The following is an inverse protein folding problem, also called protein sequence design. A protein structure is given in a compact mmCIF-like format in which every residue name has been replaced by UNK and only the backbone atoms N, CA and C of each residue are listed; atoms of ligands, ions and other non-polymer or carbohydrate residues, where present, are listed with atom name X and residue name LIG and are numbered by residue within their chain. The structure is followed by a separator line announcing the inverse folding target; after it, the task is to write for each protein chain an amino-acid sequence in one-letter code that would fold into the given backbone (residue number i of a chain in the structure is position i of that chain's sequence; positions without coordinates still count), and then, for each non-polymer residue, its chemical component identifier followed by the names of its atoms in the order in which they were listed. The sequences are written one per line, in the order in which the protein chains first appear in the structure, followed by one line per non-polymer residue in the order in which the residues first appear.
data_IF_810455844706
#
_entry.id   IF_810455844706
#
_cell.length_a   1.000
_cell.length_b   1.000
_cell.length_c   1.000
_cell.angle_alpha   90.00
_cell.angle_beta   90.00
_cell.angle_gamma   90.00
#
_symmetry.space_group_name_H-M   'P 1'
#
loop_
_entity.id
_entity.type
_entity.pdbx_description
1 polymer ?
#
# COMPACT_ATOMS: atom_id res chain seq x y z
N UNK A 1 -12.57 -16.77 -25.61
CA UNK A 1 -11.79 -16.11 -26.58
C UNK A 1 -12.86 -14.83 -26.07
N UNK A 2 -12.08 -13.65 -25.65
CA UNK A 2 -12.12 -12.19 -26.17
C UNK A 2 -11.11 -11.85 -25.52
N UNK A 3 -10.03 -11.74 -25.81
CA UNK A 3 -9.00 -10.74 -25.08
C UNK A 3 -9.14 -9.38 -25.29
N UNK A 4 -9.48 -8.15 -23.82
CA UNK A 4 -9.04 -6.44 -23.92
C UNK A 4 -7.91 -6.53 -22.72
N UNK A 5 -7.04 -6.23 -23.34
CA UNK A 5 -6.22 -6.23 -22.43
C UNK A 5 -6.10 -4.26 -22.99
N UNK A 6 -6.26 -3.18 -21.92
CA UNK A 6 -6.11 -2.28 -22.11
C UNK A 6 -5.01 -1.72 -21.26
N UNK A 7 -3.89 -1.57 -21.73
CA UNK A 7 -2.38 -0.96 -20.91
C UNK A 7 -2.92 0.67 -20.33
N UNK A 8 -2.87 1.38 -19.39
CA UNK A 8 -2.90 2.77 -18.90
C UNK A 8 -1.36 2.55 -19.29
N UNK A 9 -1.05 3.31 -20.12
CA UNK A 9 0.01 4.00 -20.71
C UNK A 9 -0.47 5.45 -20.62
N UNK A 10 0.08 5.76 -18.97
CA UNK A 10 -0.80 7.66 -18.53
C UNK A 10 1.03 8.13 -18.30
N UNK A 11 0.77 8.84 -19.49
CA UNK A 11 2.28 9.96 -19.64
C UNK A 11 2.62 10.44 -18.07
N UNK A 12 3.27 10.43 -17.21
CA UNK A 12 3.81 11.02 -16.05
C UNK A 12 4.82 11.95 -17.25
N UNK A 13 4.27 12.94 -17.68
CA UNK A 13 5.17 14.08 -17.93
C UNK A 13 5.22 14.98 -16.29
N UNK A 14 6.17 14.86 -15.40
CA UNK A 14 5.68 15.64 -14.11
C UNK A 14 6.69 16.63 -14.05
N UNK A 15 5.70 17.58 -14.53
CA UNK A 15 6.27 19.14 -13.98
C UNK A 15 7.02 19.69 -13.18
N UNK A 16 8.27 20.04 -13.29
CA UNK A 16 9.03 20.58 -12.08
C UNK A 16 7.76 21.16 -11.43
N UNK A 17 8.01 20.98 -9.85
CA UNK A 17 7.09 22.00 -8.72
C UNK A 17 7.70 23.61 -9.70
N UNK A 18 5.97 23.71 -9.97
CA UNK A 18 5.69 24.94 -10.49
C UNK A 18 5.46 26.04 -9.03
N UNK A 19 6.79 26.57 -9.18
CA UNK A 19 6.92 28.03 -8.19
C UNK A 19 5.76 29.06 -8.60
N UNK A 20 4.52 29.16 -8.50
CA UNK A 20 3.68 29.54 -8.11
C UNK A 20 4.61 30.83 -7.55
N UNK A 21 4.62 32.20 -8.39
CA UNK A 21 4.51 33.40 -6.92
C UNK A 21 3.44 34.22 -7.27
N UNK A 22 2.43 34.14 -6.26
CA UNK A 22 1.38 35.44 -5.80
C UNK A 22 2.07 36.76 -5.82
N UNK A 23 1.83 38.00 -6.22
CA UNK A 23 2.01 39.12 -5.14
C UNK A 23 0.74 39.49 -4.71
N UNK A 24 0.72 40.02 -3.52
CA UNK A 24 -0.47 40.23 -2.64
C UNK A 24 -0.32 42.16 -2.35
N UNK A 25 -1.43 43.16 -2.99
CA UNK A 25 -1.09 44.33 -2.44
C UNK A 25 -1.44 44.85 -1.32
N UNK A 26 -0.47 45.29 0.03
CA UNK A 26 -0.84 45.29 0.97
C UNK A 26 -0.82 46.59 1.46
N UNK A 27 0.00 47.81 0.68
CA UNK A 27 -0.13 49.02 0.87
C UNK A 27 0.37 50.05 -0.45
N UNK A 28 -1.03 49.89 -1.16
CA UNK A 28 -0.96 51.06 -2.37
C UNK A 28 -2.27 51.68 -2.37
N UNK A 29 -2.41 52.61 -3.83
CA UNK A 29 -3.67 53.04 -3.86
C UNK A 29 -4.48 52.97 -4.51
N UNK A 30 -4.42 51.18 -4.34
CA UNK A 30 -5.58 50.80 -4.66
C UNK A 30 -6.60 50.09 -2.94
N UNK A 31 -5.61 49.84 -1.77
CA UNK A 31 -5.90 49.64 -0.27
C UNK A 31 -6.15 50.94 0.36
N UNK A 32 -5.59 51.88 -0.02
CA UNK A 32 -5.72 53.07 1.06
C UNK A 32 -6.26 54.15 -0.23
N UNK A 33 -7.02 55.37 0.57
CA UNK A 33 -7.16 56.71 0.18
C UNK A 33 -5.96 57.67 -0.32
N UNK A 34 -5.89 58.00 -1.50
CA UNK A 34 -4.72 59.30 -1.89
C UNK A 34 -5.46 60.65 -1.69
N UNK A 35 -4.71 61.38 -0.48
CA UNK A 35 -5.35 62.05 0.25
C UNK A 35 -3.99 63.57 -0.18
N UNK A 36 -3.97 64.41 -0.51
CA UNK A 36 -2.75 65.35 -0.79
C UNK A 36 -1.32 65.15 -0.78
N UNK A 37 -1.38 63.94 -1.42
CA UNK A 37 -0.27 63.12 -2.02
C UNK A 37 0.15 62.54 -0.53
N UNK A 38 -1.11 61.94 0.41
CA UNK A 38 -0.86 60.70 1.37
C UNK A 38 -1.42 59.52 1.14
N UNK A 39 -0.99 58.64 1.68
CA UNK A 39 -2.04 57.26 1.64
C UNK A 39 -2.70 57.78 3.08
N UNK A 40 -3.79 57.41 3.03
CA UNK A 40 -5.00 57.17 4.47
C UNK A 40 -5.79 56.30 4.13
N UNK A 41 -6.49 55.83 5.00
CA UNK A 41 -7.49 55.00 5.76
C UNK A 41 -7.08 53.83 4.91
N UNK A 42 -5.69 52.91 5.03
CA UNK A 42 -5.66 51.81 4.22
C UNK A 42 -6.31 50.32 5.13
N UNK A 43 -6.93 49.75 4.05
CA UNK A 43 -7.76 48.48 4.61
C UNK A 43 -7.24 47.33 4.06
N UNK A 44 -6.84 46.56 4.93
CA UNK A 44 -6.22 45.16 4.64
C UNK A 44 -7.31 44.58 4.65
N UNK A 45 -8.01 44.21 4.19
CA UNK A 45 -9.33 42.90 4.78
C UNK A 45 -8.65 41.51 4.22
N UNK A 46 -9.27 40.71 5.29
CA UNK A 46 -8.75 39.46 5.17
C UNK A 46 -8.77 38.28 3.84
N UNK A 47 -8.02 37.69 3.60
CA UNK A 47 -7.84 37.17 2.18
C UNK A 47 -7.40 35.94 2.36
N UNK A 48 -8.22 34.88 1.39
CA UNK A 48 -7.76 33.23 1.36
C UNK A 48 -6.92 33.17 0.09
N UNK A 49 -5.63 32.34 0.61
CA UNK A 49 -4.69 32.53 -0.14
C UNK A 49 -5.11 31.31 -0.71
N UNK A 50 -5.00 30.60 -1.65
CA UNK A 50 -5.10 29.17 -2.01
C UNK A 50 -3.74 28.45 -2.64
N UNK A 51 -3.05 27.84 -2.11
CA UNK A 51 -1.98 27.01 -2.75
C UNK A 51 -2.25 26.05 -3.85
N UNK A 52 -1.44 26.39 -4.67
CA UNK A 52 -1.52 25.49 -5.91
C UNK A 52 -0.78 24.15 -5.49
N UNK A 53 -1.61 22.80 -5.87
CA UNK A 53 -1.30 21.64 -6.02
C UNK A 53 0.01 20.86 -6.53
N UNK A 54 0.80 20.28 -5.28
CA UNK A 54 1.74 20.17 -5.75
C UNK A 54 2.14 18.82 -5.18
N UNK A 55 2.47 17.90 -5.89
CA UNK A 55 3.02 16.01 -6.03
C UNK A 55 4.45 16.52 -5.43
N UNK A 56 4.51 15.93 -4.55
CA UNK A 56 5.91 16.02 -3.60
C UNK A 56 5.84 14.93 -2.86
N UNK A 57 7.76 14.53 -3.27
CA UNK A 57 8.35 13.49 -2.18
C UNK A 57 8.91 13.82 -0.73
N UNK A 58 9.36 15.19 -1.23
CA UNK A 58 9.97 16.20 -0.12
C UNK A 58 9.63 16.84 1.16
N UNK A 59 9.86 17.62 2.14
CA UNK A 59 9.69 18.66 2.56
C UNK A 59 9.56 19.68 1.64
N UNK A 60 7.92 20.55 2.08
CA UNK A 60 7.66 21.76 1.42
C UNK A 60 7.96 22.87 2.10
N UNK A 61 8.56 24.20 1.68
CA UNK A 61 7.87 25.60 2.60
C UNK A 61 7.28 26.58 1.42
N UNK A 62 6.39 27.49 2.34
CA UNK A 62 5.88 28.74 1.63
C UNK A 62 6.89 29.75 2.27
N UNK A 63 7.32 30.48 1.12
CA UNK A 63 8.47 32.32 1.69
C UNK A 63 7.15 32.84 1.34
N UNK A 64 6.60 34.41 2.28
CA UNK A 64 6.59 34.81 2.07
C UNK A 64 7.49 35.75 2.62
N UNK A 65 7.80 37.21 1.44
CA UNK A 65 8.35 38.47 1.86
C UNK A 65 7.68 39.59 1.41
N UNK A 66 8.11 40.67 2.44
CA UNK A 66 7.64 41.95 2.11
C UNK A 66 8.50 42.96 1.38
N UNK A 67 7.79 43.02 -0.27
CA UNK A 67 9.05 44.19 -0.63
C UNK A 67 8.48 45.19 -0.92
N UNK A 68 9.08 46.53 -0.90
CA UNK A 68 8.94 47.73 0.00
C UNK A 68 9.39 48.85 -1.26
N UNK A 69 8.84 49.63 -1.74
CA UNK A 69 8.98 50.31 -3.19
C UNK A 69 8.77 52.28 -2.75
N UNK A 70 9.38 53.45 -2.62
CA UNK A 70 8.77 54.22 -2.20
C UNK A 70 9.00 54.64 -0.58
N UNK A 71 8.71 56.08 -0.55
CA UNK A 71 8.97 56.48 1.14
C UNK A 71 7.88 55.63 1.43
N UNK A 72 7.95 54.75 2.58
CA UNK A 72 6.78 53.79 3.15
C UNK A 72 7.52 54.23 5.16
N UNK A 73 8.33 55.36 4.72
CA UNK A 73 8.61 55.88 6.88
C UNK A 73 7.50 55.80 7.17
N UNK A 74 7.52 55.57 8.45
CA UNK A 74 6.40 55.47 9.34
C UNK A 74 7.19 55.70 11.23
N UNK A 75 5.74 56.01 11.95
CA UNK A 75 6.44 55.73 13.36
C UNK A 75 5.23 54.56 13.78
N UNK A 76 4.67 53.91 13.05
CA UNK A 76 3.55 52.46 13.41
C UNK A 76 4.06 51.31 12.56
N UNK A 77 4.38 50.53 13.74
CA UNK A 77 4.65 48.89 13.25
C UNK A 77 3.64 48.74 12.61
N UNK A 78 3.76 48.36 11.35
CA UNK A 78 3.00 47.28 10.80
C UNK A 78 3.26 46.30 10.15
N UNK A 79 2.43 45.12 9.99
CA UNK A 79 2.77 43.55 10.16
C UNK A 79 1.24 42.82 9.69
N UNK A 80 1.38 41.83 8.63
CA UNK A 80 0.43 41.14 8.45
C UNK A 80 0.77 39.77 9.46
N UNK A 81 -0.65 39.53 9.26
CA UNK A 81 -0.60 38.01 9.91
C UNK A 81 -0.80 36.62 8.90
N UNK A 82 -0.04 35.83 9.08
CA UNK A 82 -0.64 34.38 8.01
C UNK A 82 -0.94 33.18 8.61
N UNK A 83 -2.02 32.46 8.66
CA UNK A 83 -2.68 31.41 9.04
C UNK A 83 -2.88 30.83 8.37
N UNK A 84 -2.23 29.63 8.49
CA UNK A 84 -2.99 28.22 7.96
C UNK A 84 -3.09 26.51 8.80
N UNK A 85 -4.02 25.89 8.55
CA UNK A 85 -4.23 24.60 9.02
C UNK A 85 -3.14 24.09 8.90
N UNK A 86 -3.17 23.66 10.49
CA UNK A 86 -2.01 22.83 11.32
C UNK A 86 -0.63 23.36 11.18
N UNK A 87 -1.01 24.80 11.05
CA UNK A 87 0.86 25.81 11.06
C UNK A 87 0.87 26.59 12.16
N UNK A 88 1.89 26.97 12.95
CA UNK A 88 2.01 28.07 13.34
C UNK A 88 1.74 29.41 12.75
N UNK A 89 0.68 30.41 13.62
CA UNK A 89 0.56 31.60 12.64
C UNK A 89 2.03 32.51 12.50
N UNK A 90 1.91 32.84 11.36
CA UNK A 90 3.58 33.21 11.24
C UNK A 90 3.11 35.15 11.48
N UNK A 91 4.35 36.00 11.61
CA UNK A 91 3.72 37.69 11.63
C UNK A 91 4.61 38.12 10.18
N UNK A 92 4.13 38.98 9.94
CA UNK A 92 5.53 39.44 8.48
C UNK A 92 5.37 40.67 8.60
N UNK A 93 6.32 41.46 9.32
CA UNK A 93 6.74 42.91 9.59
C UNK A 93 6.67 43.51 8.03
N UNK A 94 6.11 44.60 7.42
CA UNK A 94 5.70 45.07 6.51
C UNK A 94 7.15 45.92 5.81
N UNK A 95 7.84 46.34 6.50
CA UNK A 95 9.16 47.37 6.07
C UNK A 95 10.30 46.68 6.30
N UNK A 96 10.59 45.58 7.01
CA UNK A 96 12.02 45.23 7.00
C UNK A 96 11.81 43.89 6.19
N UNK A 97 11.60 43.75 4.85
CA UNK A 97 11.55 42.82 3.98
C UNK A 97 12.04 41.93 4.08
N UNK A 98 12.17 40.86 5.38
CA UNK A 98 12.41 39.59 5.65
C UNK A 98 11.55 38.69 5.44
N UNK A 99 12.58 37.62 4.79
CA UNK A 99 11.32 36.23 4.71
C UNK A 99 11.21 35.74 5.41
N UNK A 100 9.88 35.46 5.59
CA UNK A 100 9.41 34.42 6.59
C UNK A 100 9.06 33.41 6.19
N UNK A 101 8.82 32.11 6.74
CA UNK A 101 8.89 30.48 6.22
C UNK A 101 7.30 29.93 7.07
N UNK A 102 6.61 29.82 6.37
CA UNK A 102 5.74 28.51 7.10
C UNK A 102 5.67 27.35 6.08
N UNK A 103 5.48 26.07 7.25
CA UNK A 103 5.69 24.89 7.22
C UNK A 103 4.61 24.09 7.47
N UNK A 104 3.95 23.41 6.56
CA UNK A 104 2.73 22.35 6.89
C UNK A 104 3.40 21.47 8.18
N UNK A 105 2.45 20.57 8.55
CA UNK A 105 3.05 19.56 10.06
C UNK A 105 3.39 18.47 8.83
N UNK A 106 4.75 18.01 9.31
CA UNK A 106 5.45 17.05 9.12
C UNK A 106 5.99 17.02 7.18
N UNK A 107 6.13 18.49 6.74
CA UNK A 107 6.79 19.22 5.92
C UNK A 107 5.49 18.88 4.74
N UNK A 108 4.34 18.60 4.95
CA UNK A 108 3.45 18.45 3.35
C UNK A 108 3.32 20.47 3.40
N UNK A 109 2.70 20.39 2.53
CA UNK A 109 2.32 21.63 1.20
C UNK A 109 1.79 22.63 2.77
N UNK A 110 1.87 23.68 2.66
CA UNK A 110 0.95 24.59 3.75
C UNK A 110 -0.15 24.56 3.01
N UNK A 111 -1.41 24.20 3.25
CA UNK A 111 -2.80 24.37 2.81
C UNK A 111 -3.03 26.07 2.59
N UNK A 112 -4.82 25.76 2.44
CA UNK A 112 -5.34 27.62 2.14
C UNK A 112 -4.57 28.67 3.44
N UNK A 113 -4.11 29.53 2.87
CA UNK A 113 -3.72 31.05 3.97
C UNK A 113 -4.39 31.80 4.04
N UNK A 114 -4.87 32.34 5.25
CA UNK A 114 -5.39 33.11 5.40
C UNK A 114 -4.38 34.50 5.91
N UNK A 115 -4.26 35.68 4.94
CA UNK A 115 -4.07 36.55 5.19
C UNK A 115 -4.55 37.80 6.04
N UNK A 116 -3.81 38.02 7.14
CA UNK A 116 -4.60 39.17 7.09
C UNK A 116 -4.33 40.44 8.36
N UNK A 117 -4.57 41.58 8.21
CA UNK A 117 -4.19 43.02 8.88
C UNK A 117 -3.70 42.23 10.32
N UNK A 118 -2.44 42.19 11.15
CA UNK A 118 -2.37 42.16 12.43
C UNK A 118 -1.97 43.47 13.17
N UNK A 119 -1.98 44.89 12.19
CA UNK A 119 -1.13 45.94 12.81
C UNK A 119 -3.25 47.12 13.13
N UNK A 120 -3.29 47.54 14.63
CA UNK A 120 -3.86 48.46 15.08
C UNK A 120 -4.01 49.44 13.95
N UNK A 121 -3.25 49.94 13.82
CA UNK A 121 -2.34 51.49 13.38
C UNK A 121 -2.97 51.54 11.89
N UNK A 122 -3.06 50.66 10.94
CA UNK A 122 -2.91 50.89 9.67
C UNK A 122 -3.95 50.99 8.84
N UNK A 123 -5.61 51.41 9.34
CA UNK A 123 -6.41 52.17 8.81
C UNK A 123 -5.93 54.02 9.36
N UNK A 124 -5.41 54.27 9.95
CA UNK A 124 -5.08 55.28 11.05
C UNK A 124 -3.51 55.64 10.57
N UNK A 125 -2.34 55.06 9.62
CA UNK A 125 -1.16 55.48 9.56
C UNK A 125 -1.71 56.24 8.21
N UNK A 126 -0.88 57.51 8.65
CA UNK A 126 -0.49 58.39 7.04
C UNK A 126 0.65 58.21 6.98
N UNK A 127 0.95 57.18 5.08
CA UNK A 127 2.27 57.18 4.99
C UNK A 127 2.32 58.15 2.93
N UNK A 128 3.41 58.37 3.13
CA UNK A 128 3.74 59.36 2.14
C UNK A 128 3.15 58.63 0.56
N UNK A 129 2.54 59.53 -0.56
CA UNK A 129 1.95 59.42 -1.29
C UNK A 129 2.57 58.14 -2.54
N UNK A 130 4.44 57.70 -2.56
CA UNK A 130 4.81 57.19 -3.13
C UNK A 130 5.26 55.60 -2.26
N UNK A 131 4.70 55.60 -1.69
CA UNK A 131 4.46 54.53 -0.51
C UNK A 131 4.01 53.31 -1.20
N UNK A 132 4.58 52.42 -1.47
CA UNK A 132 3.87 51.13 -2.19
C UNK A 132 4.55 49.39 -1.32
N UNK A 133 3.61 48.98 -0.36
CA UNK A 133 4.49 47.59 -0.06
C UNK A 133 3.51 46.14 -0.57
N UNK A 134 4.06 45.51 -1.09
CA UNK A 134 3.56 44.20 -1.69
C UNK A 134 4.03 43.01 -0.82
N UNK A 135 3.17 41.87 -1.20
CA UNK A 135 3.78 40.59 -0.48
C UNK A 135 4.04 39.55 -1.44
N UNK A 136 5.28 39.33 -1.91
CA UNK A 136 5.81 38.07 -2.28
C UNK A 136 5.46 36.83 -1.59
N UNK A 137 4.47 35.96 -2.44
CA UNK A 137 4.25 34.24 -1.92
C UNK A 137 4.94 33.31 -2.89
N UNK A 138 6.12 32.81 -2.51
CA UNK A 138 6.44 31.69 -3.10
C UNK A 138 6.29 30.47 -2.61
N UNK A 139 5.39 29.65 -3.52
CA UNK A 139 4.70 27.99 -2.89
C UNK A 139 5.42 27.20 -3.40
N UNK A 140 5.58 26.16 -2.06
CA UNK A 140 5.86 24.93 -2.28
C UNK A 140 7.21 24.74 -2.73
N UNK A 141 8.12 25.49 -2.17
CA UNK A 141 9.57 25.49 -2.34
C UNK A 141 9.95 23.93 -1.35
N UNK A 142 11.41 23.91 -1.70
CA UNK A 142 12.10 22.42 -1.07
C UNK A 142 12.29 22.99 -0.07
N UNK A 143 12.14 22.80 1.33
CA UNK A 143 12.73 22.89 2.62
C UNK A 143 13.88 22.17 2.82
N UNK A 144 15.14 22.01 2.17
CA UNK A 144 16.27 21.39 2.36
C UNK A 144 17.47 22.53 1.78
N UNK A 145 18.12 22.79 3.57
CA UNK A 145 19.27 23.65 3.08
C UNK A 145 20.71 22.79 3.03
N UNK A 146 21.21 21.34 3.23
CA UNK A 146 22.50 20.72 2.56
C UNK A 146 22.17 19.69 2.27
N UNK A 147 23.37 18.99 1.45
CA UNK A 147 23.39 18.12 0.95
C UNK A 147 23.28 16.76 2.01
N UNK A 148 23.79 17.10 3.05
CA UNK A 148 23.61 15.82 3.90
C UNK A 148 22.23 15.53 4.29
N UNK A 149 21.57 16.41 4.39
CA UNK A 149 19.68 16.61 4.62
C UNK A 149 19.25 16.21 3.41
N UNK A 150 19.67 16.23 1.99
CA UNK A 150 19.29 15.73 0.92
C UNK A 150 19.53 14.05 0.88
N UNK A 151 20.89 14.11 1.12
CA UNK A 151 20.89 12.19 1.18
C UNK A 151 20.55 11.79 2.14
N UNK A 152 19.95 12.28 3.84
CA UNK A 152 19.09 11.49 4.65
C UNK A 152 17.98 11.36 4.49
N UNK A 153 17.62 12.09 3.81
CA UNK A 153 15.84 11.86 2.91
C UNK A 153 16.06 10.43 1.80
N UNK A 154 16.93 10.79 1.02
CA UNK A 154 17.29 9.25 0.00
C UNK A 154 16.96 8.24 0.55
N UNK A 155 18.17 8.49 1.83
CA UNK A 155 18.86 6.92 2.49
C UNK A 155 17.41 6.92 3.50
N UNK A 156 16.57 7.33 3.49
CA UNK A 156 15.60 7.18 4.37
C UNK A 156 14.13 6.68 3.42
N UNK A 157 14.45 7.40 2.48
CA UNK A 157 13.11 6.20 0.95
C UNK A 157 13.76 4.91 0.47
N UNK A 158 15.04 4.93 1.09
CA UNK A 158 15.85 3.93 0.29
C UNK A 158 15.39 2.47 1.60
N UNK A 159 15.59 2.65 2.65
CA UNK A 159 15.08 2.08 4.36
C UNK A 159 13.29 1.76 3.92
N UNK A 160 12.44 2.70 3.84
CA UNK A 160 11.47 2.30 3.43
C UNK A 160 11.19 1.65 2.44
N UNK A 161 11.41 1.30 0.90
CA UNK A 161 11.45 0.46 0.27
C UNK A 161 11.97 -0.60 0.22
N UNK A 162 12.86 -0.90 1.21
CA UNK A 162 13.79 -2.27 1.59
C UNK A 162 12.39 -3.01 2.33
N UNK A 163 11.77 -1.91 3.62
CA UNK A 163 10.97 -2.57 4.24
C UNK A 163 9.59 -2.82 3.54
N UNK A 164 9.26 -2.09 2.54
CA UNK A 164 8.47 -2.98 1.69
C UNK A 164 8.67 -3.89 0.75
N UNK A 165 9.71 -4.20 0.27
CA UNK A 165 10.36 -5.23 -0.59
C UNK A 165 9.96 -6.26 0.25
N UNK A 166 11.17 -6.53 1.62
CA UNK A 166 10.25 -7.41 2.64
C UNK A 166 9.38 -8.31 2.81
N UNK A 167 8.23 -7.09 3.16
CA UNK A 167 6.48 -7.39 3.56
C UNK A 167 5.90 -7.96 2.35
N UNK A 168 6.30 -7.63 0.74
CA UNK A 168 6.13 -7.66 -0.41
C UNK A 168 6.37 -9.82 -0.45
N UNK A 169 7.51 -9.73 -0.48
CA UNK A 169 8.27 -11.30 -0.58
C UNK A 169 7.52 -12.34 0.77
N UNK A 170 7.23 -11.64 1.88
CA UNK A 170 7.08 -12.31 3.07
C UNK A 170 5.27 -12.67 2.54
N UNK A 171 4.49 -11.69 1.82
CA UNK A 171 3.02 -12.01 1.26
C UNK A 171 2.97 -13.06 0.29
N UNK A 172 4.39 -12.77 -0.45
CA UNK A 172 4.64 -14.01 -1.77
C UNK A 172 4.41 -15.12 -0.97
N UNK A 173 5.61 -15.63 -0.23
CA UNK A 173 5.88 -17.43 0.59
C UNK A 173 4.26 -17.67 0.89
N UNK A 174 3.30 -16.74 1.90
CA UNK A 174 1.97 -16.95 2.33
C UNK A 174 1.18 -17.71 1.37
N UNK A 175 1.12 -16.29 0.15
CA UNK A 175 0.32 -16.69 -1.07
C UNK A 175 0.89 -18.04 -1.69
N UNK A 176 1.81 -18.34 -1.61
CA UNK A 176 2.30 -19.81 -2.14
C UNK A 176 2.03 -21.42 -1.19
N UNK A 177 2.26 -20.85 0.12
CA UNK A 177 2.05 -21.29 0.87
C UNK A 177 0.31 -21.77 0.96
N UNK A 178 -0.59 -20.66 0.58
CA UNK A 178 -1.97 -20.88 0.85
C UNK A 178 -2.16 -22.41 -0.98
N UNK A 179 -1.69 -21.70 -1.80
CA UNK A 179 -2.03 -22.88 -2.95
C UNK A 179 -1.58 -24.10 -2.55
N UNK A 180 -0.14 -24.36 -2.06
CA UNK A 180 0.40 -25.36 -2.04
C UNK A 180 -0.57 -26.20 -1.46
N UNK A 181 -1.21 -25.56 -0.14
CA UNK A 181 -1.63 -26.06 0.98
C UNK A 181 -3.55 -26.77 0.21
N UNK A 182 -3.93 -25.78 -0.71
CA UNK A 182 -5.03 -25.94 -1.29
C UNK A 182 -4.72 -27.18 -1.83
N UNK A 183 -3.82 -27.59 -3.03
CA UNK A 183 -3.41 -28.05 -3.75
C UNK A 183 -3.42 -29.44 -3.23
N UNK A 184 -2.33 -29.50 -2.33
CA UNK A 184 -2.46 -30.77 -1.64
C UNK A 184 -3.79 -31.42 -0.59
N UNK A 185 -4.36 -30.54 -0.20
CA UNK A 185 -5.69 -30.93 0.43
C UNK A 185 -6.77 -31.75 -0.80
N UNK A 186 -6.84 -30.76 -1.83
CA UNK A 186 -7.50 -31.77 -3.14
C UNK A 186 -7.10 -32.60 -3.74
N UNK A 187 -5.69 -32.97 -3.47
CA UNK A 187 -5.14 -33.83 -4.15
C UNK A 187 -5.72 -35.11 -3.53
N UNK A 188 -5.32 -34.85 -1.98
CA UNK A 188 -5.71 -36.19 -0.95
C UNK A 188 -6.98 -36.50 -0.50
N UNK A 189 -7.81 -35.25 -1.20
CA UNK A 189 -9.11 -35.19 -0.99
C UNK A 189 -9.73 -36.31 -2.59
N UNK A 190 -9.31 -36.11 -3.39
CA UNK A 190 -8.78 -37.19 -4.97
C UNK A 190 -9.04 -38.58 -4.52
N UNK A 191 -7.29 -38.71 -4.16
CA UNK A 191 -7.00 -39.64 -3.72
C UNK A 191 -7.65 -40.88 -2.81
N UNK A 192 -8.78 -40.22 -1.86
CA UNK A 192 -9.61 -40.98 -0.85
C UNK A 192 -10.63 -40.85 -1.10
N UNK A 193 -11.47 -39.93 -2.57
CA UNK A 193 -12.73 -40.54 -3.18
C UNK A 193 -12.54 -41.40 -4.09
N UNK A 194 -11.15 -41.92 -4.96
CA UNK A 194 -10.97 -42.92 -5.90
C UNK A 194 -11.04 -43.97 -4.72
N UNK A 195 -9.84 -44.24 -3.88
CA UNK A 195 -9.75 -45.16 -2.58
C UNK A 195 -10.64 -45.76 -2.38
N UNK A 196 -11.95 -44.82 -1.98
CA UNK A 196 -13.23 -44.80 -1.08
C UNK A 196 -14.69 -45.01 -2.14
N UNK A 197 -14.61 -45.15 -3.46
CA UNK A 197 -15.73 -45.37 -4.13
C UNK A 197 -16.31 -46.89 -4.05
N UNK A 198 -17.18 -46.74 -3.86
CA UNK A 198 -18.40 -47.87 -4.09
C UNK A 198 -18.12 -48.67 -5.02
N UNK A 199 -17.66 -48.99 -6.35
CA UNK A 199 -17.42 -49.71 -6.85
C UNK A 199 -15.91 -50.16 -6.82
N UNK A 200 -14.48 -49.52 -5.98
CA UNK A 200 -13.84 -50.10 -5.35
C UNK A 200 -14.02 -50.72 -4.09
N UNK A 201 -14.86 -50.69 -3.04
CA UNK A 201 -15.55 -51.29 -2.30
C UNK A 201 -16.24 -52.38 -3.10
N UNK A 202 -17.05 -52.69 -3.59
CA UNK A 202 -17.65 -53.60 -4.03
C UNK A 202 -16.76 -54.85 -5.07
N UNK A 203 -15.90 -54.63 -5.04
CA UNK A 203 -14.59 -54.84 -5.82
C UNK A 203 -13.59 -55.81 -4.87
N UNK A 204 -13.65 -54.66 -3.72
CA UNK A 204 -12.78 -55.78 -2.32
C UNK A 204 -13.21 -56.41 -2.20
N UNK A 205 -14.97 -56.60 -1.77
CA UNK A 205 -15.80 -57.69 -1.23
C UNK A 205 -16.03 -58.20 -2.24
N UNK A 206 -16.22 -58.01 -3.21
CA UNK A 206 -16.23 -59.64 -4.27
C UNK A 206 -14.84 -60.45 -4.35
N UNK A 207 -13.66 -59.57 -4.20
CA UNK A 207 -12.77 -60.05 -4.27
C UNK A 207 -12.02 -61.29 -2.70
N UNK A 208 -12.88 -60.37 -1.50
CA UNK A 208 -12.70 -61.24 -0.72
C UNK A 208 -13.57 -62.47 -0.34
N UNK A 209 -14.37 -62.25 -0.91
CA UNK A 209 -15.87 -63.51 -0.89
C UNK A 209 -15.50 -64.19 -1.53
N UNK A 210 -14.80 -64.29 -2.98
CA UNK A 210 -14.02 -64.85 -4.28
C UNK A 210 -12.66 -66.12 -3.70
N UNK A 211 -12.17 -65.28 -2.20
CA UNK A 211 -10.59 -65.75 -2.07
C UNK A 211 -10.55 -67.61 -1.61
N UNK A 212 -11.88 -67.79 -0.34
CA UNK A 212 -11.67 -69.26 -0.67
C UNK A 212 -12.28 -70.20 -1.64
N UNK A 213 -13.12 -69.84 -2.29
CA UNK A 213 -13.26 -70.26 -3.43
C UNK A 213 -12.01 -70.25 -4.66
N UNK A 214 -10.87 -69.07 -4.72
CA UNK A 214 -10.12 -69.59 -5.57
C UNK A 214 -8.99 -70.08 -5.39
N UNK A 215 -8.59 -70.43 -3.96
CA UNK A 215 -7.82 -70.99 -3.12
C UNK A 215 -8.15 -72.62 -3.29
N UNK A 216 -9.44 -72.99 -3.11
CA UNK A 216 -9.87 -74.50 -3.30
C UNK A 216 -9.72 -74.66 -4.77
N UNK A 217 -9.73 -73.88 -5.46
CA UNK A 217 -9.67 -74.31 -6.64
C UNK A 217 -8.47 -74.72 -7.76
N UNK A 218 -7.63 -73.67 -6.80
CA UNK A 218 -5.99 -73.85 -7.76
C UNK A 218 -5.17 -74.97 -6.52
N UNK A 219 -5.81 -74.97 -5.42
CA UNK A 219 -5.14 -76.31 -4.78
C UNK A 219 -5.85 -78.06 -4.66
N UNK A 220 -7.27 -77.87 -5.10
CA UNK A 220 -7.94 -78.89 -5.66
C UNK A 220 -7.07 -79.89 -6.87
N UNK A 221 -6.66 -81.20 -6.78
CA UNK A 221 -6.48 -81.62 -8.00
C UNK A 221 -7.49 -82.49 -9.16
N UNK A 222 -8.50 -81.18 -9.53
CA UNK A 222 -9.59 -81.45 -10.38
C UNK A 222 -8.30 -80.91 -11.90
N UNK A 223 -9.44 -81.55 -12.77
CA UNK A 223 -8.79 -81.09 -14.24
C UNK A 223 -8.46 -80.21 -14.94
N UNK A 224 -8.05 -79.34 -14.08
CA UNK A 224 -7.04 -77.87 -14.50
C UNK A 224 -5.63 -78.27 -15.44
N UNK A 225 -5.86 -77.26 -16.38
CA UNK A 225 -4.70 -77.49 -17.07
C UNK A 225 -3.36 -76.73 -16.48
N UNK A 226 -2.05 -76.98 -16.86
CA UNK A 226 -1.32 -75.99 -16.20
C UNK A 226 -1.30 -74.30 -16.30
N UNK A 227 -1.84 -74.56 -17.33
CA UNK A 227 -1.97 -72.97 -17.71
C UNK A 227 -3.42 -72.30 -17.16
N UNK A 228 -4.36 -72.85 -16.92
CA UNK A 228 -5.20 -72.30 -16.09
C UNK A 228 -5.30 -72.37 -14.97
N UNK A 229 -4.43 -73.17 -13.93
CA UNK A 229 -3.77 -73.06 -12.49
C UNK A 229 -2.61 -72.05 -12.55
N UNK A 230 -2.33 -71.46 -13.60
CA UNK A 230 -1.18 -70.23 -13.26
C UNK A 230 -1.97 -68.73 -13.64
N UNK A 231 -3.29 -69.04 -14.20
CA UNK A 231 -4.12 -67.82 -14.42
C UNK A 231 -4.82 -67.47 -13.36
N UNK A 232 -5.31 -68.48 -12.50
CA UNK A 232 -5.93 -68.59 -11.18
C UNK A 232 -4.70 -68.03 -10.03
N UNK A 233 -3.85 -68.43 -9.96
CA UNK A 233 -2.83 -67.83 -9.15
C UNK A 233 -2.40 -66.65 -9.30
N UNK A 234 -2.36 -66.46 -10.92
CA UNK A 234 -2.21 -64.80 -10.68
C UNK A 234 -3.41 -63.63 -10.47
N UNK A 235 -4.76 -64.39 -11.27
CA UNK A 235 -5.80 -63.65 -10.62
C UNK A 235 -5.80 -63.50 -8.73
N UNK A 236 -5.90 -64.45 -8.02
CA UNK A 236 -5.42 -64.66 -6.67
C UNK A 236 -4.83 -63.67 -6.30
N UNK A 237 -3.15 -63.42 -6.73
CA UNK A 237 -2.55 -62.87 -6.44
C UNK A 237 -2.68 -61.14 -5.86
N UNK A 238 -3.17 -60.73 -7.69
CA UNK A 238 -3.89 -59.67 -8.04
C UNK A 238 -5.19 -59.20 -7.24
N UNK A 239 -5.68 -60.05 -6.57
CA UNK A 239 -7.07 -59.87 -5.66
C UNK A 239 -6.44 -59.40 -4.86
N UNK A 240 -5.52 -60.02 -4.09
CA UNK A 240 -4.57 -59.51 -2.72
C UNK A 240 -4.25 -57.98 -2.79
N UNK A 241 -3.64 -57.53 -3.84
CA UNK A 241 -3.42 -56.01 -4.40
C UNK A 241 -4.57 -54.68 -3.71
N UNK A 242 -5.68 -55.07 -3.86
CA UNK A 242 -7.28 -54.92 -3.31
C UNK A 242 -7.11 -54.43 -2.52
N UNK A 243 -6.09 -54.64 -0.85
CA UNK A 243 -6.19 -54.84 -0.06
C UNK A 243 -7.08 -55.22 0.99
N UNK A 244 -6.77 -55.35 2.43
CA UNK A 244 -7.85 -56.17 3.34
C UNK A 244 -9.05 -54.98 3.97
N UNK A 245 -9.73 -55.23 4.48
CA UNK A 245 -10.50 -54.17 5.49
C UNK A 245 -9.94 -53.52 6.14
N UNK A 246 -9.31 -54.03 6.78
CA UNK A 246 -8.39 -52.92 7.59
C UNK A 246 -7.75 -51.83 7.36
N UNK A 247 -7.46 -51.73 6.01
CA UNK A 247 -6.61 -50.96 5.24
C UNK A 247 -7.47 -49.56 4.36
N UNK A 248 -8.67 -49.76 4.74
CA UNK A 248 -9.91 -48.92 4.10
C UNK A 248 -11.14 -48.75 5.24
N UNK A 249 -11.24 -49.70 6.00
CA UNK A 249 -12.29 -49.59 7.11
C UNK A 249 -12.10 -48.93 8.35
N UNK A 250 -12.56 -48.90 9.20
CA UNK A 250 -12.27 -48.48 10.74
C UNK A 250 -12.71 -50.01 11.70
N UNK A 251 -12.40 -49.82 12.83
CA UNK A 251 -13.40 -51.30 13.07
C UNK A 251 -14.89 -51.21 13.50
N UNK A 252 -15.58 -50.60 13.44
CA UNK A 252 -16.89 -50.07 13.23
C UNK A 252 -17.74 -50.35 12.03
N UNK A 253 -16.96 -50.75 10.81
CA UNK A 253 -17.20 -51.01 9.55
C UNK A 253 -17.44 -49.84 8.83
N UNK A 254 -17.01 -48.41 9.24
CA UNK A 254 -17.48 -47.21 8.65
C UNK A 254 -15.68 -46.90 7.42
N UNK A 255 -16.18 -46.46 6.58
CA UNK A 255 -14.73 -46.23 5.49
C UNK A 255 -13.78 -45.18 6.44
N UNK A 256 -12.55 -45.26 6.29
CA UNK A 256 -11.54 -44.82 6.84
C UNK A 256 -11.63 -43.35 5.86
N UNK A 257 -11.62 -41.98 7.05
CA UNK A 257 -10.73 -40.52 6.18
C UNK A 257 -9.62 -40.33 6.10
N UNK A 258 -9.64 -39.12 5.27
CA UNK A 258 -8.27 -38.88 4.87
C UNK A 258 -7.48 -38.84 6.19
N UNK A 259 -7.68 -38.14 7.10
CA UNK A 259 -7.03 -38.69 8.69
C UNK A 259 -6.43 -39.41 9.06
N UNK A 260 -7.64 -40.72 8.79
CA UNK A 260 -7.17 -42.35 9.07
C UNK A 260 -5.87 -42.39 8.31
N UNK A 261 -5.87 -41.96 7.24
CA UNK A 261 -5.02 -42.27 6.28
C UNK A 261 -3.54 -41.87 6.48
N UNK A 262 -3.49 -40.45 6.88
CA UNK A 262 -2.08 -40.16 7.34
C UNK A 262 -1.84 -40.29 8.62
N UNK A 263 -2.53 -40.85 9.24
CA UNK A 263 -1.68 -41.33 10.53
C UNK A 263 -2.12 -39.62 11.82
N UNK A 264 -1.60 -40.59 12.88
CA UNK A 264 -1.90 -39.57 14.40
C UNK A 264 -1.47 -38.50 14.47
N UNK A 265 0.11 -37.48 13.76
CA UNK A 265 1.11 -36.83 13.49
C UNK A 265 0.21 -35.46 12.54
N UNK A 266 -0.45 -36.27 11.57
CA UNK A 266 -1.07 -35.80 10.47
C UNK A 266 -2.55 -35.27 10.83
N UNK A 267 -3.36 -35.66 11.46
CA UNK A 267 -4.57 -35.30 12.07
C UNK A 267 -4.43 -34.39 13.17
N UNK A 268 -3.44 -34.25 13.90
CA UNK A 268 -3.26 -32.71 14.73
C UNK A 268 -3.14 -31.79 13.94
N UNK A 269 -1.89 -31.71 12.63
CA UNK A 269 -1.92 -30.93 12.09
C UNK A 269 -3.04 -30.45 11.42
N UNK A 270 -3.88 -31.24 10.58
CA UNK A 270 -5.07 -31.36 9.74
C UNK A 270 -5.88 -30.45 10.80
N UNK A 271 -6.03 -30.58 11.90
CA UNK A 271 -6.82 -29.99 13.21
C UNK A 271 -6.51 -28.90 13.69
N UNK A 272 -5.10 -28.44 13.44
CA UNK A 272 -4.73 -26.79 14.17
C UNK A 272 -5.18 -26.61 12.87
N UNK A 273 -4.50 -27.00 11.36
CA UNK A 273 -5.13 -26.05 10.12
C UNK A 273 -6.59 -25.70 10.17
N UNK A 274 -7.40 -26.63 10.25
CA UNK A 274 -9.00 -26.66 10.42
C UNK A 274 -9.48 -25.27 11.29
N UNK A 275 -8.81 -25.72 12.57
CA UNK A 275 -8.78 -24.67 13.63
C UNK A 275 -8.43 -22.94 13.44
N UNK A 276 -7.07 -23.32 12.91
CA UNK A 276 -7.28 -21.82 11.95
C UNK A 276 -7.69 -21.31 10.57
N UNK A 277 -8.44 -22.00 9.79
CA UNK A 277 -9.03 -21.68 9.28
C UNK A 277 -10.50 -21.15 9.67
N UNK A 278 -10.85 -21.84 10.64
CA UNK A 278 -12.27 -22.20 11.47
C UNK A 278 -11.81 -20.08 12.38
N UNK A 279 -11.20 -20.01 12.87
CA UNK A 279 -10.91 -18.67 13.24
C UNK A 279 -10.70 -17.57 12.03
N UNK A 280 -10.29 -17.67 10.68
CA UNK A 280 -10.60 -17.10 9.52
C UNK A 280 -11.45 -16.68 8.82
N UNK A 281 -12.46 -18.05 9.16
CA UNK A 281 -14.01 -17.47 8.66
C UNK A 281 -14.80 -16.17 9.15
N UNK A 282 -14.66 -15.14 9.27
CA UNK A 282 -14.85 -14.01 9.59
C UNK A 282 -14.58 -13.29 8.15
N UNK A 283 -13.43 -13.88 8.12
CA UNK A 283 -12.89 -13.19 6.30
C UNK A 283 -11.59 -13.53 6.18
N UNK A 284 -11.14 -14.89 5.39
CA UNK A 284 -9.72 -15.06 5.60
C UNK A 284 -9.10 -13.80 4.66
N UNK A 285 -8.12 -13.82 5.09
CA UNK A 285 -6.80 -12.85 3.92
C UNK A 285 -7.36 -13.34 2.86
N UNK A 286 -7.01 -12.62 1.77
CA UNK A 286 -6.64 -12.75 0.54
C UNK A 286 -5.40 -12.49 0.46
N UNK A 287 -4.23 -13.51 0.45
CA UNK A 287 -2.73 -13.79 0.36
C UNK A 287 -2.60 -13.02 -1.00
N UNK A 288 -3.27 -13.40 -2.08
CA UNK A 288 -3.02 -12.72 -3.33
C UNK A 288 -3.24 -11.09 -3.40
N UNK A 289 -4.47 -10.55 -2.67
CA UNK A 289 -4.94 -9.23 -2.77
C UNK A 289 -3.60 -8.56 -2.09
N UNK A 290 -3.25 -9.10 -1.00
CA UNK A 290 -2.46 -8.78 0.38
C UNK A 290 -0.98 -8.59 -0.80
N UNK A 291 -0.39 -9.68 -1.44
CA UNK A 291 0.77 -9.83 -2.21
C UNK A 291 0.49 -8.29 -3.25
N UNK A 292 -0.64 -8.16 -4.32
CA UNK A 292 -0.87 -6.99 -4.85
C UNK A 292 -0.31 -5.42 -4.24
N UNK A 293 -1.34 -5.42 -3.14
CA UNK A 293 -1.28 -4.43 -2.36
C UNK A 293 0.34 -4.54 -2.27
N UNK A 294 0.90 -4.90 -1.45
CA UNK A 294 2.15 -4.85 -1.58
C UNK A 294 3.57 -4.42 -2.23
N UNK A 295 2.80 -5.20 -3.45
CA UNK A 295 3.88 -4.57 -4.84
C UNK A 295 3.13 -3.67 -5.36
N UNK A 296 2.29 -2.98 -5.42
CA UNK A 296 2.38 -1.57 -5.55
C UNK A 296 2.28 -0.60 -4.39
N UNK A 297 2.50 -1.05 -3.23
CA UNK A 297 3.35 0.21 -2.28
C UNK A 297 4.64 0.23 -2.46
N UNK A 298 5.52 -1.15 -3.01
CA UNK A 298 6.63 -0.81 -3.49
C UNK A 298 7.11 0.39 -4.78
N UNK A 299 6.11 -0.05 -5.57
CA UNK A 299 5.97 0.41 -6.80
C UNK A 299 6.27 2.30 -6.53
N UNK A 300 4.85 2.46 -5.93
CA UNK A 300 4.76 3.74 -5.00
C UNK A 300 5.97 4.45 -4.67
N UNK A 301 6.52 3.83 -4.01
CA UNK A 301 7.64 4.18 -2.97
C UNK A 301 9.09 4.39 -3.56
N UNK A 302 9.05 3.41 -4.82
CA UNK A 302 10.04 4.01 -5.73
C UNK A 302 10.14 4.73 -6.76
N UNK A 303 8.69 5.21 -7.07
CA UNK A 303 8.03 6.40 -7.92
C UNK A 303 8.35 7.78 -6.83
N UNK A 304 7.94 7.17 -5.91
CA UNK A 304 8.23 8.65 -4.79
C UNK A 304 9.87 8.83 -4.91
N UNK A 305 10.89 7.82 -4.93
CA UNK A 305 12.48 7.99 -4.76
C UNK A 305 12.88 8.65 -6.18
N UNK A 306 12.27 8.48 -7.12
CA UNK A 306 12.68 9.31 -8.25
C UNK A 306 11.87 10.66 -8.17
N UNK A 307 10.92 10.89 -7.65
CA UNK A 307 10.31 11.93 -7.83
C UNK A 307 10.99 13.03 -6.63
N UNK A 308 11.52 12.60 -5.43
CA UNK A 308 13.00 12.62 -5.16
C UNK A 308 14.16 13.41 -5.20
N UNK A 309 14.53 12.36 -5.84
CA UNK A 309 15.65 12.81 -6.77
C UNK A 309 15.72 13.79 -7.54
N UNK A 310 14.52 14.03 -8.38
CA UNK A 310 14.35 15.00 -9.05
C UNK A 310 14.03 16.34 -8.15
N UNK A 311 13.13 16.25 -7.37
CA UNK A 311 13.35 17.42 -6.49
C UNK A 311 14.83 17.60 -5.71
N UNK A 312 15.26 17.18 -5.50
CA UNK A 312 16.66 17.21 -4.48
C UNK A 312 17.46 17.39 -5.75
N UNK A 313 17.37 17.33 -6.75
CA UNK A 313 19.03 17.59 -7.58
C UNK A 313 20.18 18.59 -7.57
N UNK A 314 19.01 19.62 -7.12
CA UNK A 314 20.36 21.29 -6.55
C UNK A 314 20.95 20.71 -5.73
N UNK A 315 20.97 19.69 -4.22
CA UNK A 315 21.32 19.45 -3.20
C UNK A 315 22.10 17.82 -3.24
N UNK A 316 21.71 17.34 -4.16
CA UNK A 316 22.97 16.28 -4.84
C UNK A 316 24.11 16.00 -5.61
N UNK A 317 25.16 15.23 -4.62
CA UNK A 317 26.58 15.37 -5.76
C UNK A 317 26.34 14.87 -6.58
#
# INVERSE_FOLDING_TARGET
MNTRIAGAACALLMAPAAYAADVVDLISPARCELRFNRLVNCHINPQQLSTPTAETAVPLKTALRSVVSGNCSTQYTLEARAEAAGASPALIPYLRGTEVLLRGPGGAPVGNLTLSDNSTWTPSAVLDGSCRISLEVRWNEVDVVSTAEAQALITALDAQIATAQDHSDRMEELMLYQRAYAFMHSLADRFRVELSNPTMQELRAAALESTPALESMVLSCGDLSIEERLALLRLHAELWVLGKPEDWQRPDGTVMTLEDHLGTGAAEILARLNAILARQTQNPPDYAQLYEDAKTEVIRLQNKKLLALTQLDPWLP
#
